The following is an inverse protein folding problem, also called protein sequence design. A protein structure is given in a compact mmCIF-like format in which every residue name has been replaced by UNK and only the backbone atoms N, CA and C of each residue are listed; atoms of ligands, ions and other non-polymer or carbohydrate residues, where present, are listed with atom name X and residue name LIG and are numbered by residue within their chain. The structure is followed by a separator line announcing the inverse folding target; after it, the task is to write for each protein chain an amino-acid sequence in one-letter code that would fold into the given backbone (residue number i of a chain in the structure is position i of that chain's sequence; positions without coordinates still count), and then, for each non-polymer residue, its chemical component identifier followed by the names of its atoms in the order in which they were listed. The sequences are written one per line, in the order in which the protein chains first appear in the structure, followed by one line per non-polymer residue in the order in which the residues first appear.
data_IF_261238615039
#
_entry.id   IF_261238615039
#
_cell.length_a   1.000
_cell.length_b   1.000
_cell.length_c   1.000
_cell.angle_alpha   90.00
_cell.angle_beta   90.00
_cell.angle_gamma   90.00
#
_symmetry.space_group_name_H-M   'P 1'
#
loop_
_entity.id
_entity.type
_entity.pdbx_description
1 polymer ?
#
# COMPACT_ATOMS: atom_id res chain seq x y z
N UNK A 1 -1.94 -20.11 18.42
CA UNK A 1 -1.69 -20.35 16.97
C UNK A 1 -3.35 -19.33 16.44
N UNK A 2 -3.21 -18.41 15.79
CA UNK A 2 -4.32 -18.27 15.34
C UNK A 2 -4.56 -17.85 14.25
N UNK A 3 -5.32 -18.45 13.25
CA UNK A 3 -5.53 -18.09 11.69
C UNK A 3 -6.98 -17.59 11.00
N UNK A 4 -6.98 -16.87 10.10
CA UNK A 4 -7.84 -15.93 9.51
C UNK A 4 -8.18 -16.98 8.04
N UNK A 5 -9.63 -16.95 8.11
CA UNK A 5 -9.86 -16.89 6.71
C UNK A 5 -10.57 -15.50 5.84
N UNK A 6 -9.97 -15.44 4.65
CA UNK A 6 -10.07 -14.18 4.03
C UNK A 6 -10.99 -14.71 2.39
N UNK A 7 -11.79 -14.22 2.62
CA UNK A 7 -12.85 -14.23 1.23
C UNK A 7 -12.05 -12.94 0.45
N UNK A 8 -11.89 -13.35 -1.20
CA UNK A 8 -11.10 -12.59 -1.76
C UNK A 8 -11.85 -12.85 -2.99
N UNK A 9 -13.38 -13.50 -2.94
CA UNK A 9 -15.15 -12.91 -4.15
C UNK A 9 -14.61 -14.49 -5.18
N UNK A 10 -13.10 -14.54 -5.40
CA UNK A 10 -13.19 -15.80 -6.69
C UNK A 10 -12.50 -16.57 -5.64
N UNK A 11 -11.84 -16.91 -4.72
CA UNK A 11 -11.61 -18.19 -3.46
C UNK A 11 -11.01 -17.46 -2.30
N UNK A 12 -10.97 -18.33 -1.45
CA UNK A 12 -10.51 -18.45 -0.11
C UNK A 12 -9.33 -18.82 0.18
N UNK A 13 -9.08 -17.86 0.88
CA UNK A 13 -7.05 -18.03 1.87
C UNK A 13 -7.30 -17.95 3.34
N UNK A 14 -6.43 -18.92 3.42
CA UNK A 14 -6.75 -18.96 4.81
C UNK A 14 -4.88 -17.69 5.41
N UNK A 15 -4.91 -17.31 5.72
CA UNK A 15 -3.88 -16.67 6.77
C UNK A 15 -3.66 -17.35 8.26
N UNK A 16 -2.48 -17.53 8.50
CA UNK A 16 -2.26 -18.21 9.91
C UNK A 16 -1.02 -17.77 10.48
N UNK A 17 -0.88 -16.95 11.87
CA UNK A 17 0.32 -16.92 13.07
C UNK A 17 0.01 -17.33 13.85
N UNK A 18 2.06 -17.80 13.70
CA UNK A 18 2.30 -18.53 14.75
C UNK A 18 2.79 -17.62 15.79
N UNK A 19 2.66 -17.81 17.29
CA UNK A 19 2.90 -16.63 18.42
C UNK A 19 2.32 -15.47 18.26
N UNK A 20 1.64 -15.36 17.39
CA UNK A 20 1.18 -14.40 17.24
C UNK A 20 -0.57 -13.53 17.57
N UNK A 21 -1.12 -14.76 18.81
CA UNK A 21 -2.64 -14.19 19.02
C UNK A 21 -3.36 -12.62 18.84
N UNK A 22 -2.55 -11.73 19.40
CA UNK A 22 -3.02 -10.08 19.66
C UNK A 22 -3.12 -9.85 18.05
N UNK A 23 -3.08 -11.01 16.80
CA UNK A 23 -3.55 -10.13 15.85
C UNK A 23 -5.15 -10.33 15.71
N UNK A 24 -5.72 -11.49 16.24
CA UNK A 24 -6.81 -11.53 16.47
C UNK A 24 -8.18 -10.31 16.96
N UNK A 25 -6.96 -9.47 17.74
CA UNK A 25 -7.78 -8.32 18.36
C UNK A 25 -7.75 -7.07 17.09
N UNK A 26 -7.44 -7.04 16.00
CA UNK A 26 -7.05 -6.14 15.36
C UNK A 26 -7.85 -6.38 13.50
N UNK A 27 -8.58 -7.79 13.78
CA UNK A 27 -9.49 -8.05 12.51
C UNK A 27 -10.96 -8.34 13.26
N UNK A 28 -11.88 -7.46 12.73
CA UNK A 28 -12.79 -7.92 13.18
C UNK A 28 -13.55 -8.58 11.93
N UNK A 29 -14.65 -9.12 12.17
CA UNK A 29 -15.30 -9.79 10.86
C UNK A 29 -16.41 -8.92 10.17
N UNK A 30 -16.04 -8.45 8.88
CA UNK A 30 -16.68 -7.32 8.20
C UNK A 30 -15.75 -6.37 7.82
N UNK A 31 -14.41 -6.27 8.20
CA UNK A 31 -13.33 -5.06 8.10
C UNK A 31 -12.75 -5.44 6.63
N UNK A 32 -12.46 -4.55 6.14
CA UNK A 32 -12.05 -4.33 5.40
C UNK A 32 -10.33 -3.99 5.45
N UNK A 33 -9.23 -5.10 4.54
CA UNK A 33 -8.14 -5.27 5.57
C UNK A 33 -7.63 -5.97 4.40
N UNK A 34 -6.43 -5.17 4.35
CA UNK A 34 -5.23 -5.55 3.26
C UNK A 34 -4.07 -6.47 3.73
N UNK A 35 -4.02 -8.12 3.27
CA UNK A 35 -2.91 -8.96 3.51
C UNK A 35 -2.01 -8.64 2.58
N UNK A 36 -0.66 -8.62 3.31
CA UNK A 36 0.21 -8.76 2.41
C UNK A 36 1.49 -9.53 2.81
N UNK A 37 1.30 -10.82 1.90
CA UNK A 37 2.08 -12.26 1.79
C UNK A 37 2.70 -12.80 0.91
N UNK A 38 3.55 -13.86 0.77
CA UNK A 38 3.85 -14.89 -0.48
C UNK A 38 2.57 -15.87 -0.31
N UNK A 39 1.76 -16.55 -0.95
CA UNK A 39 0.44 -17.21 -0.71
C UNK A 39 1.19 -18.64 -1.47
N UNK A 40 0.88 -19.70 -0.78
CA UNK A 40 1.65 -20.93 -1.13
C UNK A 40 0.26 -21.76 -1.27
N UNK A 41 0.28 -22.53 -2.17
CA UNK A 41 -0.97 -23.48 -2.06
C UNK A 41 -0.61 -24.67 -1.58
N UNK A 42 -1.48 -25.42 -0.37
CA UNK A 42 -1.48 -26.59 0.18
C UNK A 42 -2.63 -27.26 0.19
N UNK A 43 -2.62 -29.13 -0.06
CA UNK A 43 -3.59 -29.22 0.00
C UNK A 43 -4.66 -28.86 -0.94
N UNK A 44 -4.67 -28.28 -1.86
CA UNK A 44 -6.02 -27.50 -2.93
C UNK A 44 -6.34 -26.13 -1.76
N UNK A 45 -5.90 -25.41 -1.05
CA UNK A 45 -6.16 -24.54 -0.33
C UNK A 45 -4.90 -23.75 -0.50
N UNK A 46 -4.98 -22.24 -0.51
CA UNK A 46 -4.06 -20.83 -0.47
C UNK A 46 -3.93 -20.76 1.11
N UNK A 47 -2.83 -20.95 1.51
CA UNK A 47 -2.30 -20.61 2.55
C UNK A 47 -1.09 -19.42 2.50
N UNK A 48 -1.45 -18.40 3.32
CA UNK A 48 -0.89 -17.53 4.23
C UNK A 48 -0.12 -17.46 5.61
N UNK A 49 1.50 -17.46 5.58
CA UNK A 49 2.30 -17.55 6.72
C UNK A 49 2.60 -16.57 7.14
N UNK A 50 2.22 -16.42 8.10
CA UNK A 50 2.90 -14.99 9.04
C UNK A 50 1.97 -13.66 7.77
N UNK A 51 1.20 -13.28 7.38
CA UNK A 51 1.00 -12.06 6.69
C UNK A 51 0.72 -11.05 7.10
N UNK A 52 1.38 -9.85 6.50
CA UNK A 52 1.37 -8.56 7.20
C UNK A 52 -0.09 -8.19 7.09
N UNK A 53 -0.50 -7.33 8.24
CA UNK A 53 -2.16 -6.91 8.27
C UNK A 53 -1.93 -5.34 8.04
N UNK A 54 -3.25 -4.68 7.61
CA UNK A 54 -3.16 -3.16 7.11
C UNK A 54 -4.60 -3.60 7.46
N UNK A 55 -5.14 -2.31 8.73
CA UNK A 55 -6.60 -2.48 8.54
C UNK A 55 -6.94 -1.46 7.76
N UNK A 56 -7.32 -1.06 7.01
CA UNK A 56 -7.85 -0.04 5.83
C UNK A 56 -9.36 0.30 6.27
N UNK A 57 -9.33 2.03 6.25
CA UNK A 57 -10.44 2.87 6.54
C UNK A 57 -11.62 2.60 5.23
N UNK A 58 -12.36 2.98 5.17
CA UNK A 58 -12.85 3.10 4.09
C UNK A 58 -12.65 3.87 3.05
N UNK A 59 -12.51 5.25 3.46
CA UNK A 59 -11.59 6.29 2.54
C UNK A 59 -10.31 6.12 1.64
N UNK A 60 -9.82 5.18 2.56
CA UNK A 60 -7.48 4.73 2.19
C UNK A 60 -7.70 3.68 0.89
N UNK A 61 -9.04 3.04 0.59
CA UNK A 61 -8.91 1.85 -0.17
C UNK A 61 -8.01 2.29 -1.50
N UNK A 62 -8.13 3.46 -2.18
CA UNK A 62 -7.37 3.68 -3.43
C UNK A 62 -5.91 3.82 -2.98
N UNK A 63 -5.43 3.99 -1.68
CA UNK A 63 -3.82 4.65 -1.33
C UNK A 63 -3.17 4.08 -1.10
N UNK A 64 -3.74 2.24 -1.10
CA UNK A 64 -2.63 0.86 -0.64
C UNK A 64 -2.26 -0.06 -1.47
N UNK A 65 -3.19 -0.01 -2.34
CA UNK A 65 -2.80 -1.28 -3.73
C UNK A 65 -1.61 -0.68 -4.95
N UNK A 66 -0.18 0.18 -4.28
CA UNK A 66 0.31 1.00 -5.42
C UNK A 66 2.22 0.39 -4.71
N UNK A 67 2.74 0.78 -5.44
CA UNK A 67 3.91 0.33 -5.14
C UNK A 67 4.57 1.20 -4.43
N UNK A 68 5.19 0.73 -3.26
CA UNK A 68 5.22 1.66 -2.03
C UNK A 68 6.75 1.72 -1.40
N UNK A 69 7.27 2.95 -1.12
CA UNK A 69 8.76 2.93 -1.41
C UNK A 69 9.31 2.23 -0.37
N UNK A 70 10.99 1.71 -0.15
CA UNK A 70 11.36 0.59 0.78
C UNK A 70 13.00 1.91 1.29
N UNK A 71 12.33 1.95 2.51
CA UNK A 71 13.37 3.45 3.50
C UNK A 71 14.24 1.98 3.92
N UNK A 72 15.46 2.87 4.05
CA UNK A 72 16.36 2.96 5.09
C UNK A 72 15.87 2.84 7.00
N UNK A 73 15.14 1.19 7.49
CA UNK A 73 15.15 1.34 8.75
C UNK A 73 16.27 2.29 10.06
N UNK A 74 15.38 2.84 10.74
CA UNK A 74 15.85 3.22 11.85
C UNK A 74 15.68 2.28 13.14
N UNK A 75 16.60 1.83 13.92
CA UNK A 75 16.14 1.19 15.43
C UNK A 75 14.57 1.86 16.12
N UNK A 76 13.75 0.75 15.92
CA UNK A 76 12.48 1.17 16.98
C UNK A 76 11.95 1.56 15.81
N UNK A 77 11.85 1.75 14.84
CA UNK A 77 10.99 2.79 13.75
C UNK A 77 10.94 1.60 12.84
N UNK A 78 9.03 1.54 12.66
CA UNK A 78 8.73 0.20 11.62
C UNK A 78 8.17 1.38 10.20
N UNK A 79 8.50 0.29 9.07
CA UNK A 79 8.19 1.27 7.54
C UNK A 79 7.15 1.85 7.34
N UNK A 80 5.82 1.27 8.32
CA UNK A 80 4.90 1.78 8.18
C UNK A 80 4.58 3.39 8.70
N UNK A 81 5.34 3.43 9.74
CA UNK A 81 5.53 4.94 10.47
C UNK A 81 6.50 5.54 10.04
N UNK A 82 7.79 4.82 9.27
CA UNK A 82 8.18 5.79 8.55
C UNK A 82 7.56 6.31 6.68
N UNK A 83 6.90 5.30 6.28
CA UNK A 83 6.10 6.24 4.86
C UNK A 83 5.11 6.73 5.65
N UNK A 84 4.41 6.77 6.50
CA UNK A 84 3.59 7.79 6.83
C UNK A 84 4.27 9.37 7.50
N UNK A 85 4.98 9.09 8.10
CA UNK A 85 6.14 10.34 8.29
C UNK A 85 6.73 11.04 7.06
N UNK A 86 7.08 10.49 6.36
CA UNK A 86 7.45 10.75 4.72
C UNK A 86 6.47 11.54 4.29
N UNK A 87 4.94 10.79 3.96
CA UNK A 87 4.19 11.41 3.55
C UNK A 87 3.44 12.26 3.85
N UNK A 88 3.66 12.87 5.15
CA UNK A 88 3.35 13.97 5.53
C UNK A 88 4.45 15.12 5.65
N UNK A 89 5.25 14.73 6.08
CA UNK A 89 6.55 16.16 5.81
C UNK A 89 6.00 15.71 4.22
N UNK A 90 6.15 15.43 2.93
CA UNK A 90 6.48 15.50 1.42
C UNK A 90 4.72 16.19 1.18
N UNK A 91 3.40 16.14 2.18
CA UNK A 91 2.25 16.90 1.89
C UNK A 91 2.29 18.01 2.30
N UNK A 92 2.73 18.76 3.73
CA UNK A 92 3.23 19.48 4.42
C UNK A 92 4.11 20.64 3.41
N UNK A 93 4.99 20.03 3.22
CA UNK A 93 6.70 20.77 2.60
C UNK A 93 6.49 20.98 0.97
N UNK A 94 5.81 20.26 0.74
CA UNK A 94 6.68 20.37 -1.22
C UNK A 94 5.95 21.32 -1.74
N UNK A 95 5.30 22.57 -1.23
CA UNK A 95 4.64 23.45 -1.62
C UNK A 95 5.54 24.65 -1.60
N UNK A 96 6.94 24.31 -0.59
CA UNK A 96 7.49 25.29 -0.27
C UNK A 96 9.36 25.07 -0.72
N UNK A 97 8.99 23.79 -1.74
CA UNK A 97 10.55 23.70 -1.85
C UNK A 97 10.25 23.67 -3.48
N UNK A 98 11.24 24.57 -3.69
CA UNK A 98 11.79 25.37 -5.16
C UNK A 98 11.67 24.02 -6.20
N UNK A 99 11.27 24.33 -7.48
CA UNK A 99 12.05 23.12 -8.40
C UNK A 99 13.55 23.14 -9.02
N UNK A 100 13.63 21.99 -8.59
CA UNK A 100 15.68 22.21 -9.03
C UNK A 100 16.04 22.23 -10.35
N UNK A 101 14.75 21.47 -11.14
CA UNK A 101 14.88 21.44 -12.35
C UNK A 101 14.37 22.92 -13.03
N UNK A 102 15.05 23.79 -13.69
CA UNK A 102 14.54 24.81 -14.87
C UNK A 102 13.11 24.64 -15.81
N UNK A 103 12.42 25.45 -15.79
CA UNK A 103 10.94 24.82 -16.65
C UNK A 103 11.34 24.49 -18.37
N UNK A 104 12.62 25.48 -18.51
CA UNK A 104 13.11 24.88 -20.12
C UNK A 104 12.97 23.39 -20.32
N UNK A 105 13.75 22.59 -19.00
CA UNK A 105 14.13 21.43 -19.17
C UNK A 105 13.05 20.52 -19.25
N UNK A 106 11.56 20.64 -19.12
CA UNK A 106 10.62 19.96 -18.89
C UNK A 106 10.01 19.42 -19.75
N UNK A 107 9.67 20.22 -21.07
CA UNK A 107 9.77 19.61 -22.07
C UNK A 107 10.41 18.62 -23.29
N UNK A 108 12.06 18.18 -22.85
CA UNK A 108 12.85 17.09 -23.39
C UNK A 108 12.48 15.83 -22.51
N UNK A 109 12.60 15.86 -21.09
CA UNK A 109 12.34 14.91 -20.06
C UNK A 109 10.66 14.51 -19.92
N UNK A 110 9.83 15.08 -19.97
CA UNK A 110 8.52 14.37 -20.05
C UNK A 110 8.18 13.06 -21.32
N UNK A 111 9.11 13.55 -21.80
CA UNK A 111 8.85 12.69 -23.89
C UNK A 111 9.82 11.46 -23.12
N UNK A 112 10.67 11.29 -22.62
CA UNK A 112 11.89 10.00 -22.38
C UNK A 112 11.06 9.21 -20.77
N UNK A 113 10.95 10.38 -20.25
CA UNK A 113 10.78 9.81 -18.93
C UNK A 113 8.87 10.22 -18.49
N UNK A 114 8.10 8.98 -17.68
CA UNK A 114 6.74 8.85 -17.21
C UNK A 114 7.25 9.63 -15.79
N UNK A 115 8.13 10.32 -15.67
CA UNK A 115 8.05 11.31 -14.73
C UNK A 115 7.28 12.47 -14.69
N UNK A 116 6.40 12.93 -13.86
CA UNK A 116 6.06 13.95 -13.59
C UNK A 116 6.40 15.04 -13.09
N UNK A 117 6.03 16.19 -12.69
CA UNK A 117 6.54 17.40 -11.86
C UNK A 117 6.92 16.63 -10.72
N UNK A 118 8.19 16.78 -10.09
CA UNK A 118 8.98 16.60 -8.92
C UNK A 118 8.10 16.76 -7.53
N UNK A 119 7.10 17.13 -7.23
CA UNK A 119 5.82 17.38 -6.14
C UNK A 119 4.92 15.85 -6.26
N UNK A 120 4.67 15.41 -7.10
CA UNK A 120 3.92 14.37 -7.61
C UNK A 120 4.70 12.88 -7.49
N UNK A 121 5.89 12.87 -8.02
CA UNK A 121 6.55 11.36 -7.74
C UNK A 121 7.14 11.04 -6.79
N UNK A 122 6.82 11.89 -6.02
CA UNK A 122 7.21 11.11 -4.33
C UNK A 122 5.91 10.99 -3.63
N UNK A 123 4.90 11.18 -3.59
CA UNK A 123 3.71 10.65 -3.13
C UNK A 123 2.83 9.54 -4.70
N UNK A 124 3.60 8.72 -4.66
CA UNK A 124 2.39 7.79 -5.82
C UNK A 124 1.19 7.64 -5.62
N UNK A 125 0.26 8.55 -5.35
CA UNK A 125 -0.84 8.33 -4.82
C UNK A 125 -2.17 9.61 -5.64
N UNK A 126 -1.97 9.80 -6.48
CA UNK A 126 -3.41 10.28 -7.67
C UNK A 126 -3.34 8.87 -9.20
N UNK A 127 -3.51 7.61 -8.53
CA UNK A 127 -3.79 6.89 -9.80
C UNK A 127 -5.23 7.22 -9.66
N UNK A 128 -5.62 7.67 -10.78
CA UNK A 128 -7.35 7.82 -11.25
C UNK A 128 -7.93 6.21 -11.79
N UNK A 129 -8.28 5.44 -10.48
CA UNK A 129 -8.82 4.40 -10.51
C UNK A 129 -9.89 4.90 -12.10
N UNK A 130 -9.98 4.43 -12.98
CA UNK A 130 -11.19 4.78 -13.98
C UNK A 130 -12.28 3.14 -13.60
N UNK A 131 -13.21 3.62 -12.61
CA UNK A 131 -14.38 2.57 -12.29
C UNK A 131 -14.89 2.82 -13.68
N UNK A 132 -14.81 1.62 -14.00
CA UNK A 132 -15.95 1.58 -15.41
C UNK A 132 -16.45 0.26 -14.72
N UNK A 133 -18.18 1.20 -15.22
CA UNK A 133 -19.43 0.34 -14.60
C UNK A 133 -19.84 -0.82 -15.67
N UNK A 134 -19.37 -1.44 -15.46
CA UNK A 134 -20.04 -2.74 -16.40
C UNK A 134 -21.52 -3.23 -16.43
N UNK A 135 -22.55 -2.51 -17.01
CA UNK A 135 -23.43 -2.39 -16.95
C UNK A 135 -24.24 -3.85 -17.97
N UNK A 136 -24.91 -3.82 -17.95
CA UNK A 136 -26.21 -4.59 -18.41
C UNK A 136 -26.08 -6.43 -18.57
#
# INVERSE_FOLDING_TARGET
MASVVIDSGDEFLKATWFNQSWVLGKVRHGDAVLFSGKPKRRAGRWEMTHPRIQVIDADDLEAHGGLLPKYPLTDGVTMEVMRRVTRDAADRFVEHVEDPIPEAWWDGLVSSVSMRRWPECIVPNRSTITSRRVGG
#
